data_IF_333850321594
#
_entry.id   IF_333850321594
#
_cell.length_a   1.000
_cell.length_b   1.000
_cell.length_c   1.000
_cell.angle_alpha   90.00
_cell.angle_beta   90.00
_cell.angle_gamma   90.00
#
_symmetry.space_group_name_H-M   'P 1'
#
loop_
_entity.id
_entity.type
_entity.pdbx_description
1 polymer ?
#
# COMPACT_ATOMS: atom_id res chain seq x y z
N UNK A 1 -24.08 0.27 -38.89
CA UNK A 1 -24.51 -0.29 -40.33
C UNK A 1 -23.71 0.16 -41.23
N UNK A 2 -23.26 1.56 -41.45
CA UNK A 2 -22.74 1.71 -42.48
C UNK A 2 -20.46 1.44 -42.50
N UNK A 3 -20.35 1.38 -41.12
CA UNK A 3 -18.91 1.63 -41.13
C UNK A 3 -18.65 -0.25 -41.26
N UNK A 4 -19.45 -1.30 -40.93
CA UNK A 4 -19.53 -2.12 -40.93
C UNK A 4 -19.50 -3.22 -42.18
N UNK A 5 -20.36 -2.35 -42.62
CA UNK A 5 -20.41 -2.65 -44.49
C UNK A 5 -19.39 -2.50 -44.72
N UNK A 6 -18.56 -1.42 -44.65
CA UNK A 6 -17.60 -0.47 -45.53
C UNK A 6 -16.28 -1.50 -45.37
N UNK A 7 -16.13 -1.43 -43.55
CA UNK A 7 -14.92 -2.83 -43.67
C UNK A 7 -15.42 -3.87 -43.88
N UNK A 8 -16.33 -4.76 -43.93
CA UNK A 8 -16.38 -6.07 -44.73
C UNK A 8 -16.46 -5.69 -46.81
N UNK A 9 -16.43 -5.17 -47.02
CA UNK A 9 -16.66 -4.86 -48.92
C UNK A 9 -15.10 -4.85 -49.13
N UNK A 10 -15.01 -3.49 -48.65
CA UNK A 10 -13.23 -3.21 -48.57
C UNK A 10 -12.08 -3.63 -48.13
N UNK A 11 -11.77 -4.39 -46.85
CA UNK A 11 -11.49 -4.83 -46.13
C UNK A 11 -10.62 -6.39 -46.38
N UNK A 12 -12.40 -6.97 -45.78
CA UNK A 12 -12.46 -8.67 -45.93
C UNK A 12 -12.83 -9.26 -47.27
N UNK A 13 -13.40 -8.74 -47.94
CA UNK A 13 -13.58 -8.94 -49.39
C UNK A 13 -12.61 -8.14 -50.28
N UNK A 14 -11.90 -7.35 -50.01
CA UNK A 14 -11.41 -6.47 -51.01
C UNK A 14 -9.42 -7.18 -50.75
N UNK A 15 -9.03 -6.28 -49.62
CA UNK A 15 -7.72 -6.80 -49.45
C UNK A 15 -7.21 -7.81 -48.73
N UNK A 16 -8.49 -8.44 -48.23
CA UNK A 16 -8.26 -9.80 -47.72
C UNK A 16 -8.70 -11.44 -48.57
N UNK A 17 -8.80 -11.03 -49.78
CA UNK A 17 -9.62 -11.57 -51.28
C UNK A 17 -8.39 -13.04 -51.46
N UNK A 18 -7.19 -12.61 -51.15
CA UNK A 18 -5.99 -13.76 -52.06
C UNK A 18 -5.63 -14.47 -50.32
N UNK A 19 -6.43 -14.47 -49.32
CA UNK A 19 -6.26 -15.09 -48.43
C UNK A 19 -7.20 -16.03 -47.20
N UNK A 20 -6.73 -16.99 -46.76
CA UNK A 20 -7.97 -17.29 -45.97
C UNK A 20 -8.32 -16.45 -44.59
N UNK A 21 -9.13 -16.12 -44.57
CA UNK A 21 -10.37 -15.66 -43.79
C UNK A 21 -11.42 -16.19 -43.27
N UNK A 22 -11.44 -16.08 -41.75
CA UNK A 22 -12.47 -16.76 -40.71
C UNK A 22 -13.06 -15.66 -40.11
N UNK A 23 -14.32 -15.49 -40.19
CA UNK A 23 -15.21 -14.11 -39.46
C UNK A 23 -16.20 -15.30 -38.54
N UNK A 24 -16.45 -14.60 -37.35
CA UNK A 24 -16.79 -15.15 -36.15
C UNK A 24 -17.85 -13.85 -36.12
N UNK A 25 -19.25 -13.88 -36.33
CA UNK A 25 -20.27 -12.49 -36.33
C UNK A 25 -21.35 -13.21 -35.54
N UNK A 26 -22.04 -12.53 -35.39
CA UNK A 26 -23.48 -12.61 -34.95
C UNK A 26 -24.50 -12.15 -36.11
N UNK A 27 -23.64 -11.39 -36.97
CA UNK A 27 -24.43 -10.49 -38.31
C UNK A 27 -24.70 -10.85 -39.25
N UNK A 28 -25.91 -11.65 -39.43
CA UNK A 28 -26.88 -12.99 -39.99
C UNK A 28 -26.45 -12.02 -41.86
N UNK A 29 -26.60 -10.49 -41.42
CA UNK A 29 -26.41 -9.85 -43.15
C UNK A 29 -25.15 -10.28 -43.85
N UNK A 30 -24.44 -10.56 -43.05
CA UNK A 30 -23.01 -11.10 -44.26
C UNK A 30 -23.00 -11.93 -44.79
N UNK A 31 -23.58 -13.26 -44.14
CA UNK A 31 -23.98 -14.56 -44.91
C UNK A 31 -24.38 -14.58 -45.92
N UNK A 32 -24.91 -14.10 -46.62
CA UNK A 32 -25.45 -14.25 -48.57
C UNK A 32 -23.90 -13.91 -48.67
N UNK A 33 -22.73 -13.18 -47.86
CA UNK A 33 -22.00 -13.13 -49.07
C UNK A 33 -20.48 -13.93 -48.63
N UNK A 34 -20.68 -14.80 -47.97
CA UNK A 34 -19.16 -15.68 -47.53
C UNK A 34 -19.36 -17.13 -48.22
N UNK A 35 -18.12 -17.50 -48.50
CA UNK A 35 -18.30 -18.53 -49.71
C UNK A 35 -18.96 -19.92 -48.68
N UNK A 36 -18.47 -20.10 -47.32
CA UNK A 36 -18.87 -21.08 -46.01
C UNK A 36 -19.31 -20.65 -44.66
N UNK A 37 -20.00 -21.20 -44.51
CA UNK A 37 -21.14 -21.01 -42.96
C UNK A 37 -20.84 -22.12 -42.29
N UNK A 38 -20.34 -22.04 -41.04
CA UNK A 38 -19.96 -22.92 -40.29
C UNK A 38 -20.86 -22.59 -38.65
N UNK A 39 -22.08 -22.74 -38.97
CA UNK A 39 -22.95 -22.56 -37.10
C UNK A 39 -22.07 -23.83 -36.23
N UNK A 40 -22.26 -23.19 -34.90
CA UNK A 40 -21.61 -24.65 -34.12
C UNK A 40 -22.69 -23.71 -32.81
N UNK A 41 -23.26 -24.88 -31.93
CA UNK A 41 -23.92 -24.94 -30.87
C UNK A 41 -23.50 -26.08 -30.06
N UNK A 42 -23.69 -25.74 -28.63
CA UNK A 42 -23.04 -26.22 -27.62
C UNK A 42 -22.34 -27.42 -27.82
N UNK A 43 -21.10 -26.48 -28.32
CA UNK A 43 -19.73 -27.13 -28.45
C UNK A 43 -19.74 -27.80 -29.57
N UNK A 44 -20.76 -28.29 -30.36
CA UNK A 44 -20.71 -29.43 -31.67
C UNK A 44 -20.77 -28.46 -32.60
N UNK A 45 -20.45 -28.47 -33.88
CA UNK A 45 -20.72 -28.16 -35.20
C UNK A 45 -21.80 -28.42 -35.80
N UNK A 46 -22.97 -28.14 -35.74
CA UNK A 46 -24.25 -28.07 -36.52
C UNK A 46 -24.12 -28.83 -37.58
N UNK A 47 -23.67 -27.80 -38.62
CA UNK A 47 -23.43 -27.19 -39.68
C UNK A 47 -22.57 -26.61 -40.39
N UNK A 48 -22.02 -27.28 -41.56
CA UNK A 48 -21.11 -26.70 -42.26
C UNK A 48 -21.49 -26.46 -43.92
N UNK A 49 -22.29 -25.43 -44.38
CA UNK A 49 -22.85 -25.53 -45.53
C UNK A 49 -22.81 -24.09 -46.08
N UNK A 50 -22.89 -24.06 -47.64
CA UNK A 50 -23.11 -22.57 -48.66
C UNK A 50 -24.42 -22.23 -47.98
N UNK A 51 -24.48 -20.99 -48.41
CA UNK A 51 -25.56 -19.73 -48.10
C UNK A 51 -27.05 -20.46 -48.47
N UNK A 52 -26.65 -20.87 -50.11
CA UNK A 52 -27.94 -21.35 -51.16
C UNK A 52 -27.69 -22.75 -50.61
N UNK A 53 -27.19 -23.57 -49.98
CA UNK A 53 -28.03 -24.84 -49.49
C UNK A 53 -28.62 -24.86 -47.95
N UNK A 54 -27.84 -24.00 -47.33
CA UNK A 54 -28.76 -23.52 -46.31
C UNK A 54 -30.08 -22.92 -46.29
N UNK A 55 -30.38 -22.43 -47.18
CA UNK A 55 -31.74 -21.40 -47.61
C UNK A 55 -32.64 -22.66 -47.88
N UNK A 56 -32.26 -23.87 -48.58
CA UNK A 56 -32.74 -24.45 -49.57
C UNK A 56 -33.41 -26.06 -48.55
N UNK A 57 -32.32 -26.44 -47.57
CA UNK A 57 -32.63 -27.10 -46.38
C UNK A 57 -32.75 -27.08 -45.04
N UNK A 58 -32.95 -25.88 -44.77
CA UNK A 58 -33.07 -25.55 -43.43
C UNK A 58 -33.95 -24.43 -43.27
N UNK A 59 -35.52 -24.78 -42.99
CA UNK A 59 -36.53 -24.09 -42.25
C UNK A 59 -36.62 -23.58 -40.90
N UNK A 60 -35.71 -24.36 -40.30
CA UNK A 60 -35.54 -24.01 -38.74
C UNK A 60 -34.04 -22.73 -38.69
N UNK A 61 -33.19 -22.92 -39.58
CA UNK A 61 -32.38 -21.99 -39.82
C UNK A 61 -32.66 -20.27 -39.58
N UNK A 62 -33.82 -20.73 -41.11
CA UNK A 62 -34.24 -19.37 -41.59
C UNK A 62 -35.36 -18.68 -40.32
N UNK A 63 -36.09 -19.63 -39.43
CA UNK A 63 -36.85 -19.48 -38.72
C UNK A 63 -36.08 -18.35 -37.56
N UNK A 64 -34.92 -19.12 -36.75
CA UNK A 64 -34.17 -18.27 -36.43
C UNK A 64 -33.89 -16.87 -36.47
N UNK A 65 -33.50 -17.07 -37.99
CA UNK A 65 -32.80 -15.36 -38.84
C UNK A 65 -33.84 -14.42 -39.03
N UNK A 66 -35.32 -15.50 -39.04
CA UNK A 66 -36.68 -14.54 -39.70
C UNK A 66 -37.35 -14.40 -38.55
N UNK A 67 -37.00 -13.64 -37.07
CA UNK A 67 -37.57 -13.04 -36.06
C UNK A 67 -36.80 -11.40 -35.79
N UNK A 68 -37.22 -10.45 -36.98
CA UNK A 68 -36.76 -9.07 -36.57
C UNK A 68 -37.98 -9.23 -35.54
N UNK A 69 -37.29 -8.09 -34.48
CA UNK A 69 -37.97 -7.13 -33.73
C UNK A 69 -38.96 -6.21 -33.78
N UNK A 70 -39.76 -7.15 -32.70
CA UNK A 70 -40.96 -6.56 -32.13
C UNK A 70 -40.64 -5.67 -31.23
N UNK A 71 -40.39 -4.24 -31.36
CA UNK A 71 -40.65 -2.76 -30.16
C UNK A 71 -40.45 -3.28 -29.10
N UNK A 72 -39.76 -2.69 -28.45
CA UNK A 72 -40.02 -2.30 -27.23
C UNK A 72 -41.45 -1.67 -27.12
N UNK A 73 -42.23 -2.04 -26.03
CA UNK A 73 -43.07 -1.94 -25.12
C UNK A 73 -43.87 -2.96 -24.51
N UNK A 74 -43.91 -3.40 -23.30
CA UNK A 74 -44.85 -3.52 -22.42
C UNK A 74 -44.54 -4.37 -21.31
N UNK A 75 -44.77 -3.23 -20.09
CA UNK A 75 -44.51 -3.22 -19.41
C UNK A 75 -45.65 -4.62 -18.69
N UNK A 76 -45.25 -5.62 -17.72
CA UNK A 76 -45.76 -6.64 -16.92
C UNK A 76 -45.21 -6.88 -15.47
N UNK A 77 -45.77 -6.98 -14.15
CA UNK A 77 -44.73 -6.71 -13.17
C UNK A 77 -44.32 -8.32 -12.22
N UNK A 78 -43.24 -8.00 -11.72
CA UNK A 78 -43.08 -9.58 -10.48
C UNK A 78 -44.04 -9.47 -10.09
N UNK A 79 -43.76 -11.16 -9.55
CA UNK A 79 -44.00 -11.75 -8.60
C UNK A 79 -43.32 -12.89 -7.96
N UNK A 80 -42.45 -13.36 -7.24
CA UNK A 80 -42.50 -14.36 -6.41
C UNK A 80 -42.77 -15.72 -6.81
N UNK A 81 -41.68 -16.54 -7.03
CA UNK A 81 -41.08 -17.49 -5.90
C UNK A 81 -39.88 -18.59 -6.52
N UNK A 82 -39.08 -18.36 -5.79
CA UNK A 82 -37.83 -19.10 -5.54
C UNK A 82 -37.40 -20.06 -5.06
N UNK A 83 -38.26 -21.34 -4.96
CA UNK A 83 -37.24 -22.39 -4.20
C UNK A 83 -36.51 -23.06 -4.58
N UNK A 84 -35.94 -23.33 -3.61
CA UNK A 84 -33.98 -24.45 -3.36
C UNK A 84 -33.99 -25.48 -3.88
N UNK A 85 -32.87 -26.08 -4.34
CA UNK A 85 -32.10 -27.27 -4.21
C UNK A 85 -30.98 -27.86 -5.18
N UNK A 86 -30.00 -26.87 -4.94
CA UNK A 86 -28.62 -27.95 -4.63
C UNK A 86 -28.06 -28.56 -5.78
N UNK A 87 -27.10 -28.94 -6.43
CA UNK A 87 -25.95 -28.80 -6.04
C UNK A 87 -24.76 -28.98 -7.44
N UNK A 88 -23.76 -29.03 -7.04
CA UNK A 88 -22.10 -29.40 -7.26
C UNK A 88 -21.45 -28.81 -8.34
N UNK A 89 -20.18 -27.94 -9.05
CA UNK A 89 -19.18 -28.16 -8.80
C UNK A 89 -19.07 -27.71 -10.78
N UNK A 90 -18.28 -27.12 -11.13
CA UNK A 90 -16.56 -27.02 -11.14
C UNK A 90 -16.06 -25.60 -11.19
N UNK A 91 -15.08 -25.25 -11.07
CA UNK A 91 -13.57 -24.63 -11.42
C UNK A 91 -13.95 -23.47 -12.34
N UNK A 92 -13.28 -22.49 -12.14
CA UNK A 92 -13.17 -21.47 -13.14
C UNK A 92 -11.98 -20.70 -12.57
N UNK A 93 -10.96 -20.87 -13.66
CA UNK A 93 -9.54 -20.79 -13.23
C UNK A 93 -9.50 -19.03 -13.31
N UNK A 94 -9.35 -17.97 -12.53
CA UNK A 94 -8.94 -16.89 -12.42
C UNK A 94 -7.31 -16.71 -12.91
N UNK A 95 -7.53 -16.85 -14.33
CA UNK A 95 -6.20 -15.86 -15.30
C UNK A 95 -5.54 -14.91 -14.56
N UNK A 96 -4.67 -14.64 -13.81
CA UNK A 96 -3.85 -13.36 -13.44
C UNK A 96 -2.89 -13.34 -14.36
N UNK A 97 -2.83 -12.35 -15.38
CA UNK A 97 -1.99 -12.05 -16.32
C UNK A 97 -1.02 -10.96 -15.38
N UNK A 98 0.07 -11.76 -14.99
CA UNK A 98 1.67 -11.10 -14.92
C UNK A 98 2.33 -11.16 -16.33
N UNK A 99 2.23 -9.98 -17.00
CA UNK A 99 3.42 -9.58 -18.18
C UNK A 99 2.92 -8.17 -18.54
N UNK A 100 3.49 -7.65 -17.90
CA UNK A 100 4.04 -6.06 -18.02
C UNK A 100 5.37 -5.83 -17.94
N UNK A 101 6.22 -6.40 -18.89
CA UNK A 101 7.46 -6.60 -19.05
C UNK A 101 7.84 -6.81 -19.89
N UNK A 102 8.25 -6.37 -21.66
CA UNK A 102 8.28 -6.34 -22.64
C UNK A 102 7.25 -6.14 -23.97
N UNK A 103 7.34 -4.61 -23.85
CA UNK A 103 6.68 -4.43 -25.10
C UNK A 103 7.42 -2.37 -25.08
N UNK A 104 8.57 -2.72 -25.25
CA UNK A 104 9.45 -1.86 -25.31
C UNK A 104 10.82 -1.65 -26.42
N UNK A 105 10.87 -2.44 -27.35
CA UNK A 105 11.37 -2.37 -28.47
C UNK A 105 10.74 -2.72 -30.14
N UNK A 106 9.55 -1.58 -30.65
CA UNK A 106 9.69 -1.62 -32.20
C UNK A 106 9.30 -0.62 -32.77
N UNK A 107 10.19 0.62 -32.11
CA UNK A 107 10.29 1.60 -33.21
C UNK A 107 9.86 1.15 -34.86
N UNK A 108 9.16 1.62 -35.26
CA UNK A 108 8.26 1.45 -36.81
C UNK A 108 7.91 2.81 -37.24
N UNK A 109 8.61 3.75 -37.29
CA UNK A 109 7.97 4.99 -37.98
C UNK A 109 7.18 5.40 -38.74
N UNK A 110 6.02 5.15 -38.13
CA UNK A 110 4.37 6.10 -39.41
C UNK A 110 3.91 6.94 -39.13
N UNK A 111 3.91 8.12 -39.62
CA UNK A 111 3.29 9.79 -39.20
C UNK A 111 1.88 8.80 -39.34
N UNK A 112 1.25 9.21 -37.88
CA UNK A 112 -0.04 9.86 -38.02
C UNK A 112 -0.32 10.31 -36.97
N UNK A 113 -0.74 11.58 -37.01
CA UNK A 113 -0.96 12.60 -35.55
C UNK A 113 -2.57 11.86 -35.08
N UNK A 114 -1.84 10.95 -34.45
CA UNK A 114 -2.58 10.94 -33.07
C UNK A 114 -2.08 11.82 -31.99
N UNK A 115 -2.75 12.37 -31.22
CA UNK A 115 -2.57 12.82 -30.52
C UNK A 115 -2.14 11.98 -28.98
N UNK A 116 -0.99 11.62 -29.24
CA UNK A 116 -0.65 10.57 -28.07
C UNK A 116 -0.67 11.18 -26.93
N UNK A 117 -1.54 10.92 -26.14
CA UNK A 117 -1.98 11.23 -24.74
C UNK A 117 -0.94 11.71 -23.78
N UNK A 118 -0.35 12.97 -23.67
CA UNK A 118 1.14 13.40 -23.17
C UNK A 118 1.24 12.22 -21.80
N UNK A 119 2.01 11.67 -21.99
CA UNK A 119 2.28 11.18 -20.37
C UNK A 119 2.33 12.41 -19.62
N UNK A 120 1.71 12.51 -17.75
CA UNK A 120 1.80 13.56 -17.52
C UNK A 120 3.15 13.14 -16.76
N UNK A 121 4.60 13.08 -17.27
CA UNK A 121 5.54 12.32 -16.17
C UNK A 121 5.28 13.32 -14.98
N UNK A 122 4.65 12.46 -13.55
CA UNK A 122 5.02 13.06 -12.58
C UNK A 122 5.54 14.52 -12.13
N UNK A 123 4.54 15.57 -11.79
CA UNK A 123 5.02 16.93 -11.19
C UNK A 123 6.03 16.43 -9.64
N UNK A 124 7.52 16.02 -9.59
CA UNK A 124 8.28 16.09 -8.38
C UNK A 124 8.51 17.38 -8.17
N UNK A 125 7.50 17.64 -7.12
CA UNK A 125 8.36 19.19 -5.97
C UNK A 125 9.70 18.93 -5.78
N UNK A 126 10.52 19.78 -6.31
CA UNK A 126 11.85 20.07 -5.67
C UNK A 126 11.82 20.97 -4.38
N UNK A 127 12.24 20.86 -3.28
CA UNK A 127 12.57 21.26 -2.10
C UNK A 127 12.80 21.15 -0.63
N UNK A 128 12.86 21.87 0.24
CA UNK A 128 13.08 21.17 1.64
C UNK A 128 11.55 20.84 2.12
N UNK A 129 11.21 19.67 2.78
CA UNK A 129 9.61 19.67 3.06
C UNK A 129 9.77 20.14 4.56
N UNK A 130 8.49 21.10 4.48
CA UNK A 130 8.31 21.77 5.99
C UNK A 130 7.99 20.84 7.05
N UNK A 131 8.13 20.96 7.80
CA UNK A 131 8.23 20.31 9.70
C UNK A 131 6.99 20.46 9.60
N UNK A 132 5.87 21.16 9.52
CA UNK A 132 4.60 21.07 9.32
C UNK A 132 3.97 19.91 8.65
N UNK A 133 4.56 19.16 7.68
CA UNK A 133 3.96 18.21 6.86
C UNK A 133 4.32 16.75 7.74
N UNK A 134 5.38 16.98 8.19
CA UNK A 134 5.90 15.39 10.05
C UNK A 134 4.98 15.94 10.85
N UNK A 135 4.65 17.04 11.39
CA UNK A 135 3.68 17.48 12.21
C UNK A 135 2.34 17.06 11.93
N UNK A 136 1.88 17.40 10.81
CA UNK A 136 0.55 16.87 10.03
C UNK A 136 0.38 15.28 10.30
N UNK A 137 1.88 14.61 10.22
CA UNK A 137 1.78 12.83 10.20
C UNK A 137 1.12 12.35 11.11
N UNK A 138 1.85 13.16 12.38
CA UNK A 138 1.27 12.79 13.63
C UNK A 138 0.46 13.39 14.05
N UNK A 139 0.12 14.62 14.17
CA UNK A 139 -1.39 15.24 14.35
C UNK A 139 -2.64 15.22 14.33
N UNK A 140 -2.40 14.73 12.19
CA UNK A 140 -3.90 14.15 12.00
C UNK A 140 -4.45 13.08 12.54
N UNK A 141 -3.92 12.43 13.81
CA UNK A 141 -4.41 11.53 14.36
C UNK A 141 -5.45 11.67 15.02
N UNK A 142 -6.69 10.57 14.94
CA UNK A 142 -8.04 11.12 15.91
C UNK A 142 -8.26 11.13 17.36
N UNK A 143 -7.00 10.30 17.90
CA UNK A 143 -6.20 10.13 19.33
C UNK A 143 -5.12 11.00 19.70
N UNK A 144 -5.42 12.00 19.92
CA UNK A 144 -4.33 13.06 20.24
C UNK A 144 -3.17 12.61 21.82
N UNK A 145 -4.22 11.41 22.80
CA UNK A 145 -3.89 11.39 23.44
C UNK A 145 -2.54 10.24 23.58
N UNK A 146 -3.00 9.22 22.64
CA UNK A 146 -1.53 8.73 22.16
C UNK A 146 -0.56 9.68 21.53
N UNK A 147 -0.60 10.68 20.83
CA UNK A 147 0.38 11.00 20.16
C UNK A 147 1.40 11.95 21.82
N UNK A 148 0.49 12.03 23.00
CA UNK A 148 0.75 12.65 24.17
C UNK A 148 1.49 11.49 24.68
N UNK A 149 0.88 10.71 24.78
CA UNK A 149 1.68 9.72 26.31
C UNK A 149 3.26 8.75 25.16
N UNK A 150 3.28 9.15 23.58
CA UNK A 150 4.37 8.69 22.73
C UNK A 150 5.50 9.97 23.37
N UNK A 151 5.17 11.67 23.16
CA UNK A 151 6.13 12.61 24.04
C UNK A 151 6.49 12.10 25.42
N UNK A 152 5.38 11.99 26.22
CA UNK A 152 6.02 11.85 27.96
C UNK A 152 6.47 10.36 27.60
N UNK A 153 6.81 9.28 27.40
CA UNK A 153 7.11 7.52 26.99
C UNK A 153 8.94 8.08 26.73
N UNK A 154 8.68 9.37 25.17
CA UNK A 154 10.24 9.66 25.28
C UNK A 154 10.96 10.29 26.13
N UNK A 155 10.52 11.04 26.76
CA UNK A 155 11.34 12.12 28.01
C UNK A 155 11.33 11.32 28.99
N UNK A 156 10.73 9.89 29.63
CA UNK A 156 10.85 9.42 31.12
C UNK A 156 11.55 8.52 30.31
N UNK A 157 11.50 7.91 29.32
CA UNK A 157 13.43 7.09 28.58
C UNK A 157 14.20 8.13 28.90
N UNK A 158 14.59 9.12 28.41
CA UNK A 158 15.62 9.89 28.13
C UNK A 158 16.11 10.32 29.45
N UNK A 159 14.98 10.29 30.27
CA UNK A 159 15.32 10.77 32.02
C UNK A 159 15.78 9.56 32.97
N UNK A 160 15.01 8.46 32.46
CA UNK A 160 15.66 7.38 32.83
C UNK A 160 17.28 6.85 32.89
N UNK A 161 17.60 6.79 31.70
CA UNK A 161 18.79 6.46 30.75
C UNK A 161 19.73 7.53 31.58
N UNK A 162 19.37 9.27 31.63
CA UNK A 162 20.61 10.30 32.11
C UNK A 162 20.44 9.93 33.88
N UNK A 163 19.57 9.37 34.20
CA UNK A 163 19.62 9.28 35.79
C UNK A 163 20.86 7.82 36.07
N UNK A 164 20.81 7.27 35.52
CA UNK A 164 21.46 5.80 35.17
C UNK A 164 22.72 6.23 35.17
N UNK A 165 23.20 7.10 33.83
CA UNK A 165 24.41 7.67 33.85
C UNK A 165 24.84 8.70 35.20
N UNK A 166 24.11 9.19 35.88
CA UNK A 166 24.31 10.04 36.66
C UNK A 166 24.40 9.16 38.09
N UNK A 167 24.00 7.91 38.18
CA UNK A 167 24.00 7.31 39.24
C UNK A 167 25.28 6.33 39.24
N UNK A 168 25.53 6.29 37.84
CA UNK A 168 27.20 5.43 37.93
C UNK A 168 28.51 6.20 38.06
N UNK A 169 28.31 7.67 37.94
CA UNK A 169 29.04 8.92 38.15
C UNK A 169 29.31 8.85 39.64
N UNK A 170 28.04 8.84 40.03
CA UNK A 170 28.22 8.92 41.74
C UNK A 170 28.85 7.62 42.43
N UNK A 171 28.51 6.45 41.87
CA UNK A 171 29.07 4.99 42.23
C UNK A 171 30.01 5.25 42.37
N UNK A 172 30.74 5.76 41.23
CA UNK A 172 31.94 5.38 41.05
C UNK A 172 33.16 6.69 42.12
N UNK A 173 32.15 7.48 42.35
CA UNK A 173 33.01 8.48 43.17
C UNK A 173 33.09 8.00 44.47
N UNK A 174 31.93 7.43 44.60
CA UNK A 174 32.04 7.20 46.16
C UNK A 174 33.11 6.22 46.22
N UNK A 175 33.36 5.16 45.21
CA UNK A 175 33.98 3.83 45.59
C UNK A 175 35.55 4.57 45.79
N UNK A 176 35.80 5.68 44.90
CA UNK A 176 37.62 6.06 45.24
C UNK A 176 37.57 6.49 46.01
N UNK A 177 36.50 6.93 46.67
CA UNK A 177 36.93 7.92 48.18
C UNK A 177 37.14 6.92 49.15
N UNK A 178 36.64 5.57 49.33
CA UNK A 178 36.62 4.81 50.39
C UNK A 178 38.05 3.66 49.89
N UNK A 179 38.42 3.80 48.51
CA UNK A 179 39.82 3.40 48.58
C UNK A 179 41.05 4.18 48.70
N UNK A 180 40.97 5.32 48.85
CA UNK A 180 41.99 6.57 48.82
C UNK A 180 41.71 7.00 51.01
N UNK A 181 40.75 6.84 51.49
CA UNK A 181 41.12 7.02 52.66
C UNK A 181 41.33 6.08 53.23
N UNK A 182 41.28 4.28 52.78
CA UNK A 182 42.07 3.37 53.31
C UNK A 182 43.56 3.22 53.33
N UNK A 183 44.11 3.83 52.71
CA UNK A 183 45.69 4.13 52.43
C UNK A 183 45.67 4.83 53.63
N UNK A 184 44.93 6.07 53.61
CA UNK A 184 45.54 7.34 54.55
C UNK A 184 45.02 7.03 56.02
N UNK A 185 45.14 5.82 56.96
CA UNK A 185 44.60 6.09 57.74
C UNK A 185 45.41 6.28 59.01
N UNK A 186 45.75 7.68 58.97
CA UNK A 186 45.79 8.46 60.76
C UNK A 186 44.58 8.51 61.57
N UNK A 187 44.55 7.63 62.94
CA UNK A 187 43.50 7.85 63.48
C UNK A 187 42.40 9.25 64.36
N UNK A 188 42.37 10.34 63.53
CA UNK A 188 41.91 11.92 63.80
C UNK A 188 41.22 12.44 63.15
N UNK A 189 40.57 11.72 61.66
CA UNK A 189 39.53 12.89 60.70
C UNK A 189 38.53 11.63 60.69
N UNK A 190 37.54 11.26 61.43
CA UNK A 190 36.66 10.87 61.56
C UNK A 190 35.43 11.66 61.16
N UNK A 191 35.21 12.69 62.15
CA UNK A 191 34.42 13.45 62.29
C UNK A 191 33.80 14.53 61.34
N UNK A 192 35.03 14.96 60.39
CA UNK A 192 34.65 15.87 59.30
C UNK A 192 34.25 15.63 58.30
N UNK A 193 34.20 14.39 57.76
CA UNK A 193 34.12 13.36 56.62
C UNK A 193 32.34 13.50 56.24
N UNK A 194 31.71 13.13 57.44
CA UNK A 194 30.58 12.83 57.65
C UNK A 194 29.53 13.79 57.01
N UNK A 195 30.22 15.08 57.59
CA UNK A 195 29.28 16.62 56.63
C UNK A 195 29.28 16.78 55.29
N UNK A 196 30.16 15.92 54.58
CA UNK A 196 30.32 16.59 53.07
C UNK A 196 29.36 14.88 52.03
N UNK A 197 29.48 14.15 52.58
CA UNK A 197 28.48 12.55 51.95
C UNK A 197 27.69 12.32 53.18
N UNK A 198 26.22 12.83 52.70
CA UNK A 198 25.41 12.43 53.68
C UNK A 198 24.29 11.21 53.16
N UNK A 199 25.11 10.28 52.83
CA UNK A 199 24.53 8.85 52.64
C UNK A 199 25.64 8.33 52.54
N UNK A 200 26.12 7.35 53.26
CA UNK A 200 27.29 5.94 53.27
C UNK A 200 26.80 5.05 52.95
N UNK A 201 26.30 4.91 51.80
CA UNK A 201 25.80 3.61 51.47
C UNK A 201 26.19 1.99 51.07
N UNK A 202 26.07 1.31 52.00
CA UNK A 202 26.62 -0.07 51.74
C UNK A 202 27.02 -0.44 50.18
N UNK A 203 28.04 -1.18 49.82
CA UNK A 203 27.70 -1.27 48.45
C UNK A 203 26.58 -2.38 48.24
N UNK A 204 26.89 -3.14 48.78
CA UNK A 204 25.65 -4.56 48.52
C UNK A 204 24.22 -3.36 47.69
N UNK A 205 23.89 -2.36 48.90
CA UNK A 205 22.78 -1.36 48.40
C UNK A 205 23.09 -1.20 47.60
N UNK A 206 23.78 -0.29 46.98
CA UNK A 206 24.21 0.21 45.40
C UNK A 206 24.15 -0.51 44.31
N UNK A 207 24.14 -1.98 44.47
CA UNK A 207 24.35 -3.10 43.69
C UNK A 207 22.82 -2.91 43.05
N UNK A 208 22.13 -2.98 44.31
CA UNK A 208 20.44 -3.08 44.64
C UNK A 208 19.99 -2.27 43.56
N UNK A 209 20.19 -0.80 44.10
CA UNK A 209 19.61 0.41 43.43
C UNK A 209 20.10 0.01 42.26
N UNK A 210 21.41 -0.28 41.52
CA UNK A 210 21.48 -0.07 40.23
C UNK A 210 21.19 -1.16 39.10
N UNK A 211 21.08 -2.38 39.99
CA UNK A 211 20.03 -3.56 39.14
C UNK A 211 18.56 -3.04 38.90
N UNK A 212 18.02 -2.48 40.04
CA UNK A 212 16.57 -2.05 40.00
C UNK A 212 16.69 -1.11 38.66
N UNK A 213 17.64 0.27 38.21
CA UNK A 213 17.52 1.06 37.67
C UNK A 213 17.45 0.40 36.28
N UNK A 214 18.25 -0.78 35.87
CA UNK A 214 18.99 -1.17 34.88
C UNK A 214 17.30 -1.94 34.47
N UNK A 215 16.45 -2.69 35.28
CA UNK A 215 15.45 -2.87 34.77
C UNK A 215 14.23 -1.83 34.29
N UNK A 216 14.51 -0.83 35.18
CA UNK A 216 13.59 0.09 34.86
C UNK A 216 13.80 0.77 33.22
N UNK A 217 14.84 1.20 32.80
CA UNK A 217 15.63 1.90 31.45
C UNK A 217 15.02 0.54 30.86
N UNK A 218 14.61 -0.84 30.72
CA UNK A 218 14.91 -2.04 30.06
C UNK A 218 13.04 -1.44 29.87
N UNK A 219 11.88 -1.73 30.86
CA UNK A 219 10.75 -1.83 30.68
C UNK A 219 10.13 -0.55 30.36
N UNK A 220 10.78 0.87 30.27
CA UNK A 220 10.80 2.49 29.91
C UNK A 220 10.76 2.09 28.41
N UNK A 221 12.28 1.74 27.95
CA UNK A 221 12.28 1.50 26.62
C UNK A 221 11.29 0.89 25.91
N UNK A 222 11.11 -0.36 26.22
CA UNK A 222 10.01 -1.64 25.80
C UNK A 222 8.90 -0.53 26.11
N UNK A 223 8.20 0.17 26.63
CA UNK A 223 7.01 0.81 26.93
C UNK A 223 6.91 1.71 25.44
N UNK A 224 7.89 2.45 25.63
CA UNK A 224 8.24 3.57 24.78
C UNK A 224 8.41 2.85 22.74
N UNK A 225 8.79 1.60 22.54
CA UNK A 225 8.78 1.22 21.23
C UNK A 225 7.22 1.02 20.82
N UNK A 226 6.93 -0.14 21.67
CA UNK A 226 5.45 -0.38 21.91
C UNK A 226 4.51 1.17 21.03
N UNK A 227 4.45 1.95 21.98
CA UNK A 227 3.59 3.17 21.74
C UNK A 227 3.95 3.27 20.57
N UNK A 228 5.15 3.77 20.03
CA UNK A 228 6.01 4.30 18.47
C UNK A 228 5.65 3.35 17.93
N UNK A 229 5.54 1.96 17.90
CA UNK A 229 5.21 1.14 16.49
C UNK A 229 3.46 1.43 16.61
N UNK A 230 2.54 1.40 17.88
CA UNK A 230 1.11 2.26 17.76
C UNK A 230 0.92 3.00 17.11
N UNK A 231 1.61 3.82 17.18
CA UNK A 231 1.05 5.59 16.54
C UNK A 231 1.34 5.44 15.00
N UNK A 232 2.05 4.83 14.82
CA UNK A 232 2.99 4.82 13.23
C UNK A 232 2.18 3.89 12.54
N UNK A 233 1.52 2.73 12.68
CA UNK A 233 0.75 1.98 12.07
C UNK A 233 -0.43 2.77 12.15
N UNK A 234 -1.35 3.43 13.30
CA UNK A 234 -2.43 4.23 13.47
C UNK A 234 -2.45 5.59 12.62
N UNK A 235 -1.81 6.38 12.36
CA UNK A 235 -1.03 7.25 11.34
C UNK A 235 -1.12 6.23 9.83
N UNK A 236 -0.50 5.53 9.45
CA UNK A 236 -0.49 5.02 8.45
C UNK A 236 -1.77 4.63 7.65
N UNK A 237 -2.52 3.89 8.66
CA UNK A 237 -3.87 3.27 8.10
C UNK A 237 -4.59 4.25 8.37
N UNK A 238 -4.47 5.52 8.80
CA UNK A 238 -5.31 6.51 8.49
C UNK A 238 -5.02 7.41 7.09
N UNK A 239 -3.56 7.34 7.15
CA UNK A 239 -3.46 7.83 5.50
C UNK A 239 -3.67 7.02 4.71
N UNK A 240 -3.59 5.70 4.57
CA UNK A 240 -4.04 4.90 3.69
C UNK A 240 -5.74 4.78 3.35
N UNK A 241 -6.38 5.37 4.89
CA UNK A 241 -7.76 5.09 4.66
C UNK A 241 -8.04 6.90 3.22
N UNK A 242 -7.35 7.61 4.12
CA UNK A 242 -7.82 8.93 3.50
C UNK A 242 -7.33 8.82 2.57
N UNK A 243 -6.42 8.70 1.62
CA UNK A 243 -6.09 8.28 0.29
C UNK A 243 -7.05 7.47 -0.53
N UNK A 244 -7.41 6.40 -0.19
CA UNK A 244 -8.37 5.54 -0.57
C UNK A 244 -9.70 6.24 -1.00
N UNK A 245 -9.72 6.50 0.03
CA UNK A 245 -11.51 7.81 0.34
C UNK A 245 -11.34 8.62 -0.67
N UNK A 246 -10.35 9.59 -0.92
CA UNK A 246 -9.97 10.41 -1.84
C UNK A 246 -9.82 9.61 -3.19
N UNK A 247 -8.97 8.58 -3.55
CA UNK A 247 -9.50 7.86 -4.84
C UNK A 247 -10.65 7.61 -5.27
N UNK A 248 -11.54 6.97 -4.08
CA UNK A 248 -13.05 6.56 -4.75
C UNK A 248 -14.03 7.71 -4.81
N UNK A 249 -13.60 8.98 -4.55
CA UNK A 249 -14.12 10.07 -5.17
C UNK A 249 -13.68 10.86 -6.06
N UNK A 250 -12.91 10.38 -6.65
CA UNK A 250 -11.95 11.36 -8.02
C UNK A 250 -12.80 10.93 -9.28
N UNK A 251 -12.93 11.85 -9.52
CA UNK A 251 -13.89 12.04 -10.72
C UNK A 251 -13.29 11.23 -12.07
N UNK A 252 -14.15 10.65 -12.83
CA UNK A 252 -13.32 9.60 -14.20
C UNK A 252 -12.19 10.57 -14.76
N UNK A 253 -12.25 11.70 -15.03
CA UNK A 253 -11.03 12.54 -15.57
C UNK A 253 -9.69 12.18 -15.14
N UNK A 254 -9.71 12.32 -13.57
CA UNK A 254 -8.29 11.72 -13.00
C UNK A 254 -7.99 10.58 -13.13
N UNK A 255 -8.68 9.29 -13.87
CA UNK A 255 -7.93 8.28 -14.12
C UNK A 255 -7.72 8.17 -15.49
N UNK A 256 -8.29 9.00 -16.40
CA UNK A 256 -7.94 8.90 -17.54
C UNK A 256 -6.06 9.93 -17.95
N UNK A 257 -6.55 10.61 -17.06
CA UNK A 257 -5.48 11.35 -16.56
C UNK A 257 -3.82 10.90 -16.41
N UNK A 258 -4.38 9.91 -15.41
CA UNK A 258 -3.37 9.47 -14.77
C UNK A 258 -3.06 8.16 -14.89
N UNK A 259 -1.49 7.58 -15.08
CA UNK A 259 -1.38 6.20 -15.42
C UNK A 259 -2.16 5.05 -14.02
N UNK A 260 -2.45 4.19 -14.13
CA UNK A 260 -3.13 3.05 -12.96
C UNK A 260 -1.68 2.92 -12.34
N UNK A 261 -0.55 2.62 -13.25
CA UNK A 261 0.68 2.12 -12.45
C UNK A 261 0.92 3.04 -11.72
N UNK A 262 0.83 4.31 -11.73
CA UNK A 262 1.80 5.08 -10.63
C UNK A 262 0.78 5.28 -9.22
N UNK A 263 -0.74 5.29 -9.55
CA UNK A 263 -1.50 4.97 -8.43
C UNK A 263 -1.00 4.05 -7.49
N UNK A 264 -1.09 2.62 -8.17
CA UNK A 264 -0.70 1.19 -7.47
C UNK A 264 0.58 1.75 -6.98
N UNK A 265 1.58 1.77 -7.40
CA UNK A 265 3.01 2.35 -6.57
C UNK A 265 3.23 3.51 -5.71
N UNK A 266 1.92 4.39 -5.32
CA UNK A 266 1.72 5.13 -4.07
C UNK A 266 0.79 4.18 -3.29
N UNK A 267 0.04 3.10 -3.55
CA UNK A 267 -0.60 2.35 -2.51
C UNK A 267 0.27 1.36 -1.61
N UNK A 268 1.32 0.67 -2.87
CA UNK A 268 2.47 0.25 -2.61
C UNK A 268 3.50 0.49 -1.98
N UNK A 269 4.49 0.93 -2.74
CA UNK A 269 6.01 1.22 -2.33
C UNK A 269 6.12 2.40 -1.38
N UNK A 270 5.07 3.28 -1.85
CA UNK A 270 5.79 4.57 -1.16
C UNK A 270 4.99 4.46 0.23
N UNK A 271 3.59 3.80 0.58
CA UNK A 271 2.87 3.60 1.76
C UNK A 271 3.95 2.00 2.52
N UNK A 272 4.40 1.10 1.98
CA UNK A 272 5.07 0.47 2.52
C UNK A 272 6.88 1.03 2.95
N UNK A 273 7.03 2.56 2.42
CA UNK A 273 7.83 2.81 3.23
C UNK A 273 7.80 3.39 4.24
N UNK A 274 6.48 3.98 4.08
CA UNK A 274 6.30 5.01 5.40
C UNK A 274 5.86 4.12 6.56
N UNK A 275 5.51 2.37 6.12
CA UNK A 275 5.12 1.22 7.47
C UNK A 275 6.33 1.01 7.91
N UNK A 276 7.77 0.62 6.85
CA UNK A 276 8.72 -0.11 7.65
C UNK A 276 9.47 1.01 7.95
N UNK A 277 9.90 1.75 6.98
CA UNK A 277 11.12 2.73 6.98
C UNK A 277 11.08 3.94 8.16
N UNK A 278 10.47 4.48 8.05
CA UNK A 278 9.66 6.14 8.76
C UNK A 278 9.48 5.95 10.57
N UNK A 279 8.97 4.73 10.99
CA UNK A 279 8.84 4.56 12.34
C UNK A 279 10.06 4.12 13.16
N UNK A 280 11.28 3.14 12.47
CA UNK A 280 12.70 3.09 13.31
C UNK A 280 13.26 4.26 12.63
N UNK A 281 13.17 5.24 11.36
CA UNK A 281 14.56 6.12 11.49
C UNK A 281 13.62 7.57 12.04
N UNK A 282 12.86 7.96 12.70
CA UNK A 282 11.78 8.77 13.56
C UNK A 282 12.38 8.47 14.97
N UNK A 283 12.36 7.26 15.27
CA UNK A 283 12.83 6.86 16.54
C UNK A 283 14.52 7.23 17.21
N UNK A 284 15.21 6.68 15.43
CA UNK A 284 16.51 6.76 16.20
C UNK A 284 16.70 8.25 15.69
N UNK A 285 16.14 9.33 15.14
CA UNK A 285 16.33 10.54 14.90
C UNK A 285 16.12 11.36 16.63
N UNK A 286 14.62 10.63 17.16
CA UNK A 286 14.39 11.44 18.18
C UNK A 286 15.12 11.21 19.31
N UNK A 287 15.78 9.96 19.46
CA UNK A 287 16.76 9.23 20.27
C UNK A 287 18.26 10.10 20.38
N UNK A 288 18.37 10.36 19.10
CA UNK A 288 19.81 10.89 18.89
C UNK A 288 19.58 12.35 19.09
N UNK A 289 19.24 13.46 19.34
CA UNK A 289 18.35 14.25 19.73
C UNK A 289 18.38 14.70 20.91
N UNK A 290 17.68 13.86 21.73
CA UNK A 290 17.50 13.43 23.15
C UNK A 290 18.90 13.42 23.60
N UNK A 291 19.69 12.28 23.45
CA UNK A 291 20.50 12.06 23.73
C UNK A 291 21.68 13.23 24.17
N UNK A 292 21.66 13.97 22.69
CA UNK A 292 22.77 15.03 22.75
C UNK A 292 22.51 16.19 23.43
N UNK A 293 21.34 16.18 23.76
CA UNK A 293 20.39 17.35 24.62
C UNK A 293 21.41 16.85 25.99
N UNK A 294 20.56 15.63 26.01
CA UNK A 294 21.04 14.98 27.73
C UNK A 294 22.65 14.97 27.79
N UNK A 295 23.24 15.22 27.21
CA UNK A 295 24.89 14.97 27.15
C UNK A 295 25.45 16.04 27.75
N UNK A 296 24.65 17.46 26.51
CA UNK A 296 24.89 18.78 26.97
C UNK A 296 24.43 19.17 28.70
N UNK A 297 23.38 18.87 28.99
CA UNK A 297 23.22 19.01 30.20
C UNK A 297 24.09 18.33 31.51
N UNK A 298 24.55 17.06 31.09
CA UNK A 298 25.49 16.32 31.91
C UNK A 298 26.68 17.48 32.22
N UNK A 299 27.31 17.58 31.00
CA UNK A 299 28.54 18.10 30.84
C UNK A 299 28.78 19.40 31.49
N UNK A 300 27.56 20.55 30.86
CA UNK A 300 27.12 21.75 31.76
C UNK A 300 26.94 22.15 33.30
#
# INVERSE_FOLDING_TARGET
PHVSSHLFEKCIKGFLKEKTCILITHQIQYLSKVDKIIHIDNENIIMERTYEEIQASDLSFLKYLQSPVISDSQYIPDDNDCDYSADKKSILDRKTSVTSDVSLLYDSKENTNHEEQVEKVEMRSSGNISWDTYLAYFLNERNKSKVLCLILTCFLSQLTISCGDIWITYWVKLEESLFHNTSLSTPTIKNSINTIFWWSINRETCIYIFSALTVLIIITNMLKSFITISVCMRASTNLHNNMFNALIRAKINFFNTNLSGSIINRFSKDMGAIDEILPYTITDCVNIILVLVAAVIIVL
#
